data_IF_058901534402
#
_entry.id   IF_058901534402
#
_cell.length_a   1.000
_cell.length_b   1.000
_cell.length_c   1.000
_cell.angle_alpha   90.00
_cell.angle_beta   90.00
_cell.angle_gamma   90.00
#
_symmetry.space_group_name_H-M   'P 1'
#
loop_
_entity.id
_entity.type
_entity.pdbx_description
1 polymer ?
#
# COMPACT_ATOMS: atom_id res chain seq x y z
N UNK A 1 3.99 7.89 15.29
CA UNK A 1 5.31 6.76 15.73
C UNK A 1 4.43 5.42 15.92
N UNK A 2 3.31 5.57 17.03
CA UNK A 2 2.46 4.54 16.98
C UNK A 2 1.50 4.39 15.80
N UNK A 3 1.05 5.06 15.18
CA UNK A 3 0.35 5.04 14.25
C UNK A 3 1.29 4.32 13.14
N UNK A 4 2.50 4.96 12.74
CA UNK A 4 3.26 4.28 11.79
C UNK A 4 3.85 2.83 12.07
N UNK A 5 4.32 2.42 13.03
CA UNK A 5 4.21 1.05 13.82
C UNK A 5 2.82 -0.17 13.34
N UNK A 6 2.22 0.55 13.58
CA UNK A 6 0.72 -0.29 13.27
C UNK A 6 0.47 -0.32 11.98
N UNK A 7 0.51 0.38 10.95
CA UNK A 7 0.24 0.44 9.84
C UNK A 7 1.65 -0.33 9.17
N UNK A 8 2.73 -0.47 9.60
CA UNK A 8 3.94 -1.18 9.11
C UNK A 8 3.39 -3.10 9.37
N UNK A 9 3.34 -3.03 10.69
CA UNK A 9 3.01 -4.46 10.63
C UNK A 9 1.30 -4.97 9.90
N UNK A 10 0.09 -4.29 10.21
CA UNK A 10 -0.64 -4.14 9.37
C UNK A 10 -0.53 -4.49 7.74
N UNK A 11 -0.04 -3.29 7.41
CA UNK A 11 -0.13 -3.29 5.51
C UNK A 11 1.21 -4.11 5.15
N UNK A 12 2.28 -4.35 5.63
CA UNK A 12 3.28 -4.60 4.60
C UNK A 12 3.20 -6.21 5.59
N UNK A 13 2.97 -6.38 6.79
CA UNK A 13 2.88 -8.24 7.07
C UNK A 13 1.19 -8.57 6.81
N UNK A 14 -0.10 -8.66 7.75
CA UNK A 14 -0.93 -8.95 7.67
C UNK A 14 -1.86 -8.71 5.97
N UNK A 15 -1.78 -7.61 5.39
CA UNK A 15 -2.69 -7.17 4.25
C UNK A 15 -1.57 -7.85 2.76
N UNK A 16 -0.14 -7.47 2.67
CA UNK A 16 0.71 -8.09 2.21
C UNK A 16 0.66 -10.09 2.20
N UNK A 17 0.64 -10.55 3.20
CA UNK A 17 0.40 -11.75 3.06
C UNK A 17 -1.38 -12.32 2.41
N UNK A 18 -2.18 -11.89 2.97
CA UNK A 18 -3.27 -11.91 2.16
C UNK A 18 -3.20 -11.79 0.37
N UNK A 19 -3.13 -10.47 -0.14
CA UNK A 19 -2.57 -10.57 -1.50
C UNK A 19 -1.76 -11.78 -2.00
N UNK A 20 -0.03 -11.92 -1.32
CA UNK A 20 0.15 -13.28 -1.62
C UNK A 20 -0.18 -14.51 -1.81
N UNK A 21 -1.29 -14.74 -0.68
CA UNK A 21 -2.23 -15.93 -0.61
C UNK A 21 -2.69 -15.93 -1.61
N UNK A 22 -3.66 -14.63 -2.42
CA UNK A 22 -4.66 -14.57 -3.41
C UNK A 22 -3.78 -14.83 -4.71
N UNK A 23 -2.43 -14.46 -4.99
CA UNK A 23 -1.86 -14.61 -6.04
C UNK A 23 -1.41 -15.94 -6.13
N UNK A 24 -0.90 -16.65 -5.34
CA UNK A 24 -0.58 -18.32 -5.11
C UNK A 24 -1.71 -19.22 -5.55
N UNK A 25 -3.06 -18.83 -4.66
CA UNK A 25 -4.10 -20.01 -4.96
C UNK A 25 -4.45 -19.27 -6.25
N UNK A 26 -4.82 -18.12 -7.19
CA UNK A 26 -5.08 -17.74 -7.95
C UNK A 26 -5.16 -19.34 -8.84
N UNK A 27 -4.53 -19.51 -9.69
CA UNK A 27 -4.09 -20.42 -11.29
C UNK A 27 -4.95 -21.68 -10.27
N UNK A 28 -5.01 -22.65 -9.08
CA UNK A 28 -5.43 -23.38 -8.77
C UNK A 28 -6.88 -23.06 -8.32
N UNK A 29 -7.94 -21.81 -8.41
CA UNK A 29 -9.08 -21.32 -7.76
C UNK A 29 -9.70 -21.18 -8.81
N UNK A 30 -9.19 -20.57 -10.09
CA UNK A 30 -9.66 -20.37 -11.40
C UNK A 30 -9.19 -20.93 -12.83
N UNK A 31 -8.59 -21.75 -12.43
CA UNK A 31 -7.74 -22.27 -13.78
C UNK A 31 -7.13 -21.47 -14.94
N UNK A 32 -6.93 -19.81 -14.34
CA UNK A 32 -6.04 -18.97 -14.98
C UNK A 32 -4.87 -18.29 -14.56
N UNK A 33 -3.92 -18.14 -15.45
CA UNK A 33 -2.72 -17.32 -15.55
C UNK A 33 -2.55 -15.92 -14.52
N UNK A 34 -2.08 -15.51 -13.75
CA UNK A 34 -2.24 -13.93 -14.03
C UNK A 34 -0.49 -13.05 -14.38
N UNK A 35 -0.57 -12.24 -15.21
CA UNK A 35 0.82 -11.35 -15.96
C UNK A 35 2.26 -11.23 -14.97
N UNK A 36 2.79 -11.93 -14.95
CA UNK A 36 4.10 -11.59 -14.39
C UNK A 36 4.53 -10.20 -14.12
N UNK A 37 4.41 -9.32 -14.97
CA UNK A 37 4.91 -8.14 -15.53
C UNK A 37 4.14 -7.23 -14.77
N UNK A 38 2.86 -7.54 -14.72
CA UNK A 38 1.76 -6.46 -14.03
C UNK A 38 1.73 -6.71 -12.33
N UNK A 39 2.01 -7.77 -12.21
CA UNK A 39 2.29 -8.45 -10.79
C UNK A 39 3.33 -7.86 -9.89
N UNK A 40 4.69 -7.74 -10.58
CA UNK A 40 5.37 -6.91 -10.56
C UNK A 40 5.48 -5.48 -10.41
N UNK A 41 5.15 -5.10 -11.54
CA UNK A 41 4.55 -3.58 -11.37
C UNK A 41 3.57 -3.31 -10.25
N UNK A 42 3.05 -4.30 -9.90
CA UNK A 42 2.01 -3.90 -8.81
C UNK A 42 2.82 -3.81 -7.41
N UNK A 43 3.72 -4.76 -7.05
CA UNK A 43 4.62 -5.24 -6.16
C UNK A 43 5.63 -3.52 -6.17
N UNK A 44 5.84 -3.31 -7.25
CA UNK A 44 6.50 -2.20 -6.71
C UNK A 44 5.90 -0.98 -6.40
N UNK A 45 4.93 -0.55 -6.93
CA UNK A 45 4.01 0.40 -7.06
C UNK A 45 3.21 0.23 -5.10
N UNK A 46 2.83 -0.95 -4.69
CA UNK A 46 2.18 -0.68 -3.74
C UNK A 46 3.41 -0.41 -2.47
N UNK A 47 4.63 -1.18 -2.70
CA UNK A 47 5.83 -0.83 -1.95
C UNK A 47 6.73 0.90 -1.69
N UNK A 48 6.51 1.17 -2.83
CA UNK A 48 6.83 2.29 -2.67
C UNK A 48 5.89 3.43 -2.26
N UNK A 49 4.26 2.85 -2.60
CA UNK A 49 3.51 4.20 -1.89
C UNK A 49 3.17 3.83 -0.75
N UNK A 50 3.68 2.35 -0.06
CA UNK A 50 2.95 2.32 1.94
C UNK A 50 4.26 2.91 2.17
N UNK A 51 5.78 2.82 1.84
CA UNK A 51 6.40 3.34 2.40
C UNK A 51 6.63 4.90 2.22
N UNK A 52 6.32 5.65 1.23
CA UNK A 52 6.15 6.90 1.12
C UNK A 52 4.93 7.71 2.45
N UNK A 53 4.14 6.77 2.31
CA UNK A 53 2.96 6.65 3.44
C UNK A 53 3.35 6.98 4.37
N UNK A 54 3.98 5.78 5.10
CA UNK A 54 4.01 5.77 6.96
C UNK A 54 5.17 5.88 7.51
N UNK A 55 6.49 5.85 6.46
CA UNK A 55 7.68 6.04 7.22
C UNK A 55 7.97 7.65 7.45
N UNK A 56 7.34 8.39 6.80
CA UNK A 56 7.30 9.64 7.64
C UNK A 56 6.85 9.93 8.80
N UNK A 57 5.87 9.04 9.16
CA UNK A 57 4.67 9.48 10.35
C UNK A 57 6.01 8.59 11.29
N UNK A 58 6.74 8.05 11.34
CA UNK A 58 7.71 7.73 12.43
C UNK A 58 8.53 9.23 13.04
N UNK A 59 8.78 10.14 12.43
CA UNK A 59 9.59 11.37 12.56
C UNK A 59 8.05 12.46 13.22
N UNK A 60 6.86 12.19 12.37
CA UNK A 60 5.93 13.01 13.25
C UNK A 60 5.53 12.60 14.34
N UNK A 61 5.66 11.61 14.49
CA UNK A 61 5.21 11.04 16.49
C UNK A 61 7.07 11.32 17.30
N UNK A 62 8.03 11.10 16.25
CA UNK A 62 8.87 11.61 16.89
C UNK A 62 9.13 12.97 17.83
N UNK A 63 8.66 14.23 16.71
CA UNK A 63 8.33 15.37 17.07
C UNK A 63 7.23 15.87 17.23
N UNK A 64 6.35 14.82 18.34
CA UNK A 64 5.50 14.82 19.39
C UNK A 64 4.30 15.11 18.78
N UNK A 65 3.84 14.97 17.46
CA UNK A 65 2.71 15.69 16.42
C UNK A 65 1.43 14.35 17.55
N UNK A 66 0.39 14.86 18.20
CA UNK A 66 -0.82 13.89 18.92
C UNK A 66 -1.57 13.38 17.75
N UNK A 67 -2.10 12.44 18.03
CA UNK A 67 -2.60 11.65 17.14
C UNK A 67 -4.73 12.48 17.15
N UNK A 68 -4.79 11.54 15.97
CA UNK A 68 -6.52 12.05 16.37
C UNK A 68 -6.47 13.68 15.95
N UNK A 69 -5.84 14.47 15.76
CA UNK A 69 -5.85 15.96 15.44
C UNK A 69 -6.65 16.45 14.07
N UNK A 70 -7.20 17.06 13.98
CA UNK A 70 -7.65 17.53 12.60
C UNK A 70 -6.64 18.82 12.00
N UNK A 71 -6.15 19.71 13.00
CA UNK A 71 -5.30 20.90 12.86
C UNK A 71 -4.36 20.52 13.65
N UNK A 72 -2.66 20.87 12.97
CA UNK A 72 -1.65 21.27 13.80
C UNK A 72 -0.65 22.22 12.74
N UNK A 73 0.89 22.17 13.79
CA UNK A 73 1.29 23.26 13.28
C UNK A 73 2.12 23.39 11.73
N UNK A 74 2.32 24.27 11.49
CA UNK A 74 2.60 24.28 9.80
C UNK A 74 3.61 23.68 9.95
N UNK A 75 4.92 23.66 11.34
CA UNK A 75 5.91 22.62 10.79
C UNK A 75 5.78 21.45 10.98
N UNK A 76 4.60 20.79 10.95
CA UNK A 76 4.66 19.22 10.10
C UNK A 76 3.79 19.11 8.88
N UNK A 77 3.50 20.23 8.33
CA UNK A 77 2.95 20.60 6.98
C UNK A 77 4.23 19.67 5.46
N UNK A 78 5.02 20.04 5.58
CA UNK A 78 5.67 19.41 4.55
C UNK A 78 6.08 17.89 4.32
N UNK A 79 6.11 17.15 5.92
CA UNK A 79 6.00 16.25 6.44
C UNK A 79 4.86 15.31 5.72
N UNK A 80 3.57 15.75 6.34
CA UNK A 80 2.57 15.31 6.10
C UNK A 80 2.11 15.43 4.72
N UNK A 81 2.74 16.28 3.74
CA UNK A 81 2.38 16.79 2.19
C UNK A 81 3.11 15.18 1.78
N UNK A 82 4.22 14.62 2.27
CA UNK A 82 4.77 13.51 1.36
C UNK A 82 3.94 12.15 1.84
N UNK A 83 3.62 11.79 3.08
CA UNK A 83 2.39 11.22 3.73
C UNK A 83 1.33 10.76 2.76
N UNK A 84 0.45 12.36 2.41
CA UNK A 84 -0.49 12.25 1.27
C UNK A 84 -0.18 11.77 0.08
N UNK A 85 1.12 11.98 -0.47
CA UNK A 85 1.12 11.99 -1.88
C UNK A 85 1.50 10.44 -1.94
N UNK A 86 1.95 9.87 -0.53
CA UNK A 86 1.90 8.38 -0.65
C UNK A 86 0.58 7.65 -0.25
N UNK A 87 0.40 8.26 0.11
CA UNK A 87 -1.48 8.06 0.05
C UNK A 87 -1.95 7.56 -0.93
N UNK A 88 -1.24 8.64 -1.74
CA UNK A 88 -2.77 8.52 -2.99
C UNK A 88 -1.92 7.74 -4.34
N UNK A 89 -0.74 7.22 -4.14
CA UNK A 89 0.49 6.43 -4.77
C UNK A 89 -0.61 5.18 -4.23
N UNK A 90 -0.41 4.63 -2.71
CA UNK A 90 -0.75 3.26 -2.17
C UNK A 90 -2.17 3.50 -3.08
N UNK A 91 -3.21 4.34 -2.88
CA UNK A 91 -4.60 3.89 -3.23
C UNK A 91 -4.80 3.43 -4.80
N UNK A 92 -4.10 4.10 -5.81
CA UNK A 92 -4.01 3.98 -7.13
C UNK A 92 -3.11 2.85 -7.51
N UNK A 93 -2.18 1.85 -6.28
CA UNK A 93 -1.95 0.36 -6.65
C UNK A 93 -2.90 -0.11 -5.89
N UNK A 94 -4.02 -0.40 -5.28
CA UNK A 94 -5.39 -0.88 -4.69
C UNK A 94 -5.97 -0.90 -5.89
N UNK A 95 -5.99 -0.04 -6.50
CA UNK A 95 -6.80 0.21 -8.27
C UNK A 95 -6.09 -0.61 -8.74
N UNK A 96 -4.91 -1.03 -9.30
CA UNK A 96 -3.61 -1.40 -10.35
C UNK A 96 -4.07 -3.55 -9.68
N UNK A 97 -4.22 -3.44 -8.25
CA UNK A 97 -4.43 -5.18 -8.15
C UNK A 97 -6.10 -5.39 -8.71
N UNK A 98 -7.15 -4.64 -8.95
CA UNK A 98 -8.15 -4.74 -9.08
C UNK A 98 -8.24 -5.12 -10.89
N UNK A 99 -7.36 -3.99 -11.76
CA UNK A 99 -6.82 -4.15 -12.88
C UNK A 99 -6.10 -5.55 -13.02
N UNK A 100 -4.97 -6.13 -12.20
CA UNK A 100 -4.13 -7.13 -12.97
C UNK A 100 -5.42 -8.30 -12.61
N UNK A 101 -6.58 -8.68 -11.19
CA UNK A 101 -7.30 -9.75 -11.65
C UNK A 101 -8.29 -9.76 -12.90
N UNK A 102 -8.93 -8.51 -12.93
CA UNK A 102 -9.44 -8.42 -14.23
C UNK A 102 -9.14 -8.46 -15.70
N UNK A 103 -7.75 -8.63 -15.77
CA UNK A 103 -6.98 -8.68 -17.13
C UNK A 103 -6.74 -10.20 -16.75
N UNK A 104 -6.42 -10.79 -15.38
CA UNK A 104 -6.38 -12.30 -15.85
C UNK A 104 -7.31 -12.83 -16.01
N UNK A 105 -8.52 -12.46 -16.11
CA UNK A 105 -9.78 -13.05 -15.88
C UNK A 105 -10.60 -13.08 -17.45
N UNK A 106 -10.35 -11.49 -17.86
CA UNK A 106 -10.70 -11.22 -19.70
C UNK A 106 -9.46 -11.68 -20.72
N UNK A 107 -8.65 -11.97 -20.21
CA UNK A 107 -7.28 -12.63 -21.26
C UNK A 107 -7.03 -13.88 -20.99
N UNK A 108 -7.61 -14.89 -19.88
CA UNK A 108 -7.52 -15.77 -19.26
C UNK A 108 -7.01 -16.74 -20.23
N UNK A 109 -5.67 -17.59 -19.84
CA UNK A 109 -4.89 -18.66 -20.51
C UNK A 109 -5.03 -19.91 -19.25
#
# INVERSE_FOLDING_TARGET
FVVAHFHYVLSLGSYSSVVIFLIWWWPYVTGFTMNLYLMQAHFFSSIVGFNICFFPMHFLGLNGLPRRVCVYDCTFYPLNTICNIGSLISICSGFFLMFVIWDSIATGH
#
